data_IF_609076464872
#
_entry.id   IF_609076464872
#
_cell.length_a   1.000
_cell.length_b   1.000
_cell.length_c   1.000
_cell.angle_alpha   90.00
_cell.angle_beta   90.00
_cell.angle_gamma   90.00
#
_symmetry.space_group_name_H-M   'P 1'
#
loop_
_entity.id
_entity.type
_entity.pdbx_description
1 polymer ?
#
# COMPACT_ATOMS: atom_id res chain seq x y z
N UNK A 1 8.75 -13.71 11.60
CA UNK A 1 7.71 -14.93 11.59
C UNK A 1 6.62 -13.77 10.52
N UNK A 2 5.90 -14.92 9.43
CA UNK A 2 5.39 -13.87 8.44
C UNK A 2 3.48 -14.41 9.31
N UNK A 3 2.88 -13.65 9.14
CA UNK A 3 1.26 -13.56 8.99
C UNK A 3 0.99 -14.73 7.72
N UNK A 4 0.86 -15.47 8.18
CA UNK A 4 0.28 -17.07 6.95
C UNK A 4 -0.92 -16.55 6.80
N UNK A 5 -1.29 -16.30 5.20
CA UNK A 5 -2.44 -15.87 4.59
C UNK A 5 -3.18 -14.87 4.27
N UNK A 6 -1.63 -13.57 5.25
CA UNK A 6 -2.44 -12.12 4.74
C UNK A 6 -2.20 -11.82 3.38
N UNK A 7 -1.29 -12.24 2.62
CA UNK A 7 -1.23 -11.72 1.00
C UNK A 7 -3.09 -12.15 0.45
N UNK A 8 -3.38 -13.21 0.98
CA UNK A 8 -5.07 -13.53 0.48
C UNK A 8 -5.68 -12.21 0.99
N UNK A 9 -6.02 -12.49 2.44
CA UNK A 9 -6.45 -11.85 2.93
C UNK A 9 -7.15 -10.11 2.63
N UNK A 10 -5.25 -9.25 2.81
CA UNK A 10 -5.48 -7.78 2.64
C UNK A 10 -5.50 -7.83 0.56
N UNK A 11 -5.51 -8.80 -0.29
CA UNK A 11 -5.67 -8.80 -1.40
C UNK A 11 -7.66 -8.72 -1.47
N UNK A 12 -7.92 -9.38 -1.24
CA UNK A 12 -9.57 -9.62 -0.76
C UNK A 12 -10.39 -8.39 -0.51
N UNK A 13 -9.71 -7.86 0.75
CA UNK A 13 -10.41 -6.10 1.51
C UNK A 13 -9.69 -5.32 0.08
N UNK A 14 -9.13 -5.35 -0.77
CA UNK A 14 -8.35 -4.51 -1.35
C UNK A 14 -8.63 -4.34 -2.68
N UNK A 15 -8.98 -5.53 -3.22
CA UNK A 15 -9.91 -5.09 -4.70
C UNK A 15 -11.08 -5.36 -4.48
N UNK A 16 -11.88 -5.53 -3.41
CA UNK A 16 -13.56 -4.75 -3.03
C UNK A 16 -13.71 -3.36 -3.06
N UNK A 17 -12.42 -2.33 -3.08
CA UNK A 17 -12.41 -1.18 -3.39
C UNK A 17 -12.75 -0.81 -4.93
N UNK A 18 -13.53 0.21 -4.87
CA UNK A 18 -13.97 0.52 -6.39
C UNK A 18 -12.88 1.13 -6.81
N UNK A 19 -13.17 0.34 -8.45
CA UNK A 19 -12.08 0.39 -9.53
C UNK A 19 -10.50 -0.19 -8.88
N UNK A 20 -10.07 -0.88 -8.12
CA UNK A 20 -8.78 -1.38 -7.63
C UNK A 20 -9.04 -2.85 -8.60
N UNK A 21 -7.99 -3.03 -9.21
CA UNK A 21 -7.42 -4.38 -10.01
C UNK A 21 -5.69 -4.84 -9.58
N UNK A 22 -5.79 -6.39 -9.63
CA UNK A 22 -4.57 -6.58 -9.24
C UNK A 22 -3.54 -6.77 -10.32
N UNK A 23 -2.16 -6.56 -10.40
CA UNK A 23 -1.60 -7.09 -11.56
C UNK A 23 -0.46 -7.77 -10.94
N UNK A 24 0.55 -8.39 -11.60
CA UNK A 24 2.38 -9.17 -10.73
C UNK A 24 3.06 -7.55 -11.00
N UNK A 25 3.49 -7.49 -9.75
CA UNK A 25 4.27 -6.48 -9.38
C UNK A 25 6.03 -6.73 -10.06
N UNK A 26 6.40 -6.08 -11.15
CA UNK A 26 7.94 -6.17 -11.77
C UNK A 26 9.08 -6.25 -10.93
N UNK A 27 9.03 -6.51 -9.35
CA UNK A 27 10.00 -7.09 -8.59
C UNK A 27 9.47 -8.42 -8.15
N UNK A 28 8.72 -9.01 -8.10
CA UNK A 28 8.12 -10.07 -7.46
C UNK A 28 6.76 -9.59 -6.62
N UNK A 29 5.56 -10.21 -6.03
CA UNK A 29 4.90 -9.59 -5.59
C UNK A 29 3.61 -9.41 -5.88
N UNK A 30 2.10 -8.97 -5.66
CA UNK A 30 1.39 -8.24 -6.03
C UNK A 30 0.87 -7.06 -5.98
N UNK A 31 0.46 -6.26 -6.89
CA UNK A 31 0.39 -4.99 -7.01
C UNK A 31 -1.25 -4.37 -7.11
N UNK A 32 -2.01 -3.83 -6.34
CA UNK A 32 -2.84 -3.11 -6.81
C UNK A 32 -2.73 -2.00 -6.88
N UNK A 33 -3.74 -1.47 -8.28
CA UNK A 33 -4.06 0.03 -9.20
C UNK A 33 -5.32 0.33 -9.26
N UNK A 34 -5.59 1.57 -9.01
CA UNK A 34 -6.50 2.10 -9.59
C UNK A 34 -6.26 2.62 -11.22
N UNK A 35 -6.56 2.32 -12.36
CA UNK A 35 -6.54 2.05 -14.19
C UNK A 35 -4.40 2.24 -14.06
N UNK A 36 -3.75 2.99 -14.07
CA UNK A 36 -2.41 3.28 -13.82
C UNK A 36 -1.72 3.48 -12.82
N UNK A 37 -2.52 3.73 -11.88
CA UNK A 37 -2.05 4.38 -10.32
C UNK A 37 -1.70 3.35 -9.53
N UNK A 38 -0.32 3.16 -9.13
CA UNK A 38 -0.97 2.25 -7.86
C UNK A 38 -1.18 2.89 -6.54
N UNK A 39 -1.36 1.98 -5.62
CA UNK A 39 -2.01 2.24 -4.44
C UNK A 39 -1.01 1.25 -3.57
N UNK A 40 -0.63 0.21 -3.87
CA UNK A 40 0.94 -0.51 -3.15
C UNK A 40 0.66 -1.79 -3.53
N UNK A 41 2.09 -2.72 -2.99
CA UNK A 41 1.57 -3.89 -3.75
C UNK A 41 2.31 -4.91 -2.15
N UNK A 42 2.15 -6.30 -2.46
CA UNK A 42 2.44 -7.27 -0.83
C UNK A 42 3.90 -7.77 -1.90
N UNK A 43 4.43 -8.13 -0.99
CA UNK A 43 5.36 -9.29 -1.06
C UNK A 43 5.19 -10.44 -0.54
N UNK A 44 3.74 -11.48 -0.76
CA UNK A 44 3.92 -12.95 -0.23
C UNK A 44 3.06 -12.30 1.46
N UNK A 45 3.34 -12.85 2.39
CA UNK A 45 2.64 -13.10 4.28
C UNK A 45 3.39 -11.90 4.67
N UNK A 46 4.10 -11.44 4.42
CA UNK A 46 5.60 -10.29 4.93
C UNK A 46 6.06 -9.46 4.81
N UNK A 47 5.40 -8.47 3.51
CA UNK A 47 5.77 -7.13 3.47
C UNK A 47 4.51 -6.61 3.04
N UNK A 48 4.01 -5.37 3.29
CA UNK A 48 3.82 -4.02 1.93
C UNK A 48 4.47 -3.03 1.74
N UNK A 49 4.68 -3.00 0.27
CA UNK A 49 5.16 -0.93 0.14
C UNK A 49 4.06 -0.69 -0.28
N UNK A 50 4.04 0.90 0.17
CA UNK A 50 2.74 1.72 -0.28
C UNK A 50 3.32 3.29 -0.71
N UNK A 51 3.46 3.94 -1.58
CA UNK A 51 3.42 4.77 -2.48
C UNK A 51 2.59 5.85 -1.63
N UNK A 52 3.41 6.87 -0.85
CA UNK A 52 2.57 7.93 -0.58
C UNK A 52 3.01 9.49 -0.97
N UNK A 53 2.53 10.75 -1.16
CA UNK A 53 3.18 12.00 -1.47
C UNK A 53 4.59 12.35 -0.06
N UNK A 54 5.82 13.04 -0.34
CA UNK A 54 6.93 12.59 0.65
C UNK A 54 6.37 13.24 1.82
N UNK A 55 5.22 14.29 2.13
CA UNK A 55 4.85 15.05 3.09
C UNK A 55 4.19 14.14 3.72
N UNK A 56 3.32 13.36 3.33
CA UNK A 56 2.09 12.07 4.12
C UNK A 56 3.18 11.18 4.63
N UNK A 57 4.27 10.78 3.81
CA UNK A 57 5.24 9.56 4.26
C UNK A 57 5.82 10.27 5.13
N UNK A 58 6.70 11.21 5.63
CA UNK A 58 6.99 11.88 6.83
C UNK A 58 6.50 11.90 8.17
N UNK A 59 5.19 12.12 7.81
CA UNK A 59 3.98 12.10 9.10
C UNK A 59 3.54 10.46 9.09
N UNK A 60 3.55 9.78 8.09
CA UNK A 60 2.94 8.36 8.55
C UNK A 60 4.54 7.42 9.43
N UNK A 61 5.81 7.87 8.78
CA UNK A 61 6.93 7.86 9.49
C UNK A 61 7.32 8.29 11.58
N UNK A 62 6.65 9.44 11.12
CA UNK A 62 6.50 10.31 12.45
C UNK A 62 5.63 9.79 13.72
N UNK A 63 4.51 9.06 13.21
CA UNK A 63 4.10 8.43 13.99
C UNK A 63 4.34 6.53 13.73
N UNK A 64 5.16 6.08 13.46
CA UNK A 64 5.90 4.74 13.85
C UNK A 64 5.31 3.95 13.35
N UNK A 65 3.80 3.83 12.28
CA UNK A 65 2.84 3.65 11.55
C UNK A 65 3.52 2.52 10.55
N UNK A 66 4.59 2.89 9.94
CA UNK A 66 5.52 2.18 9.27
C UNK A 66 7.17 2.32 9.38
N UNK A 67 7.94 2.02 8.27
CA UNK A 67 9.34 2.10 8.03
C UNK A 67 9.65 2.73 6.61
N UNK A 68 10.69 3.88 6.27
CA UNK A 68 11.23 4.05 5.23
C UNK A 68 11.92 2.73 4.40
N UNK A 69 11.02 3.08 3.03
CA UNK A 69 11.11 2.48 2.04
C UNK A 69 12.55 1.04 2.30
N UNK A 70 12.60 0.04 2.16
CA UNK A 70 13.64 -0.88 2.30
C UNK A 70 14.53 -0.81 1.19
N UNK A 71 14.20 0.14 -0.14
CA UNK A 71 15.26 -0.11 -1.29
C UNK A 71 15.05 1.40 -1.73
N UNK A 72 14.30 2.51 -1.25
CA UNK A 72 14.31 3.78 -1.59
C UNK A 72 13.66 4.32 -0.58
N UNK A 73 14.69 4.40 0.40
CA UNK A 73 14.16 5.54 1.56
C UNK A 73 13.92 6.59 1.30
N UNK A 74 14.68 7.36 0.38
CA UNK A 74 14.40 9.00 0.26
C UNK A 74 13.14 9.67 -0.65
N UNK A 75 12.99 8.12 -1.27
CA UNK A 75 11.32 8.73 -1.96
C UNK A 75 10.05 8.75 -0.78
N UNK A 76 8.56 9.03 -1.80
CA UNK A 76 7.36 8.74 -0.58
C UNK A 76 6.87 7.61 -0.56
N UNK A 77 7.87 6.31 -0.84
CA UNK A 77 7.31 4.87 -0.32
C UNK A 77 7.54 4.52 1.55
N UNK A 78 6.89 3.96 1.73
CA UNK A 78 7.40 3.15 3.30
C UNK A 78 7.19 1.15 2.63
N UNK A 79 7.76 0.87 3.78
CA UNK A 79 8.03 -0.63 4.27
C UNK A 79 6.38 -0.87 4.77
N UNK A 80 6.10 -1.63 5.30
CA UNK A 80 5.27 -2.14 6.58
C UNK A 80 5.23 -3.93 6.29
N UNK A 81 5.87 -4.38 7.47
CA UNK A 81 5.96 -5.54 7.56
C UNK A 81 5.12 -6.29 8.51
N UNK A 82 4.68 -7.38 7.85
CA UNK A 82 3.60 -8.13 8.76
C UNK A 82 4.27 -8.97 9.61
N UNK A 83 3.90 -8.75 11.08
CA UNK A 83 5.00 -9.57 12.23
C UNK A 83 4.08 -10.85 12.80
N UNK A 84 2.84 -10.12 12.96
CA UNK A 84 1.09 -10.61 14.26
C UNK A 84 -0.30 -10.67 13.20
N UNK A 85 -0.87 -10.83 13.17
CA UNK A 85 -1.97 -11.15 13.23
C UNK A 85 -2.59 -9.75 12.55
N UNK A 86 -2.72 -8.90 13.86
CA UNK A 86 -3.27 -7.06 13.67
C UNK A 86 -2.46 -6.58 12.53
N UNK A 87 -1.20 -6.67 12.38
CA UNK A 87 -0.50 -6.06 11.22
C UNK A 87 -1.38 -5.99 9.90
N UNK A 88 -2.42 -7.35 9.37
CA UNK A 88 -3.09 -7.67 8.49
C UNK A 88 -3.92 -6.35 8.68
N UNK A 89 -4.49 -5.46 9.82
CA UNK A 89 -5.73 -4.63 9.39
C UNK A 89 -4.74 -3.14 9.23
N UNK A 90 -3.93 -3.12 9.67
CA UNK A 90 -2.92 -1.64 10.07
C UNK A 90 -2.42 -1.63 8.45
N UNK A 91 -2.17 -2.86 7.52
CA UNK A 91 -2.01 -2.72 6.70
C UNK A 91 -2.45 -2.56 5.48
N UNK A 92 -4.25 -2.90 5.67
CA UNK A 92 -5.03 -2.68 5.04
C UNK A 92 -5.47 -1.21 5.40
N UNK A 93 -5.64 -0.79 6.59
CA UNK A 93 -5.60 0.41 6.76
C UNK A 93 -4.60 1.67 5.90
N UNK A 94 -3.05 1.44 5.98
CA UNK A 94 -2.46 2.40 5.23
C UNK A 94 -2.41 2.06 3.49
N UNK A 95 -2.97 1.40 3.03
CA UNK A 95 -3.36 0.82 1.75
C UNK A 95 -4.59 1.39 1.30
N UNK A 96 -5.43 1.69 2.21
CA UNK A 96 -7.06 2.58 2.54
C UNK A 96 -6.24 4.27 2.19
N UNK A 97 -5.43 4.52 2.70
CA UNK A 97 -5.05 6.15 2.80
C UNK A 97 -4.35 6.37 1.53
N UNK A 98 -3.62 5.41 1.22
CA UNK A 98 -2.99 5.65 -0.56
C UNK A 98 -3.97 5.59 -1.39
N UNK A 99 -5.21 4.80 -1.39
CA UNK A 99 -6.41 4.67 -1.95
C UNK A 99 -6.93 6.25 -2.22
N UNK A 100 -7.57 6.33 -1.18
CA UNK A 100 -8.35 8.03 -0.69
C UNK A 100 -7.24 8.38 -1.23
N UNK A 101 -5.75 8.96 -1.35
CA UNK A 101 -5.34 9.77 -2.01
C UNK A 101 -5.26 9.61 -3.63
N UNK A 102 -5.24 8.58 -3.95
CA UNK A 102 -4.98 8.63 -5.65
C UNK A 102 -6.27 8.59 -5.91
N UNK A 103 -7.60 8.13 -4.97
CA UNK A 103 -8.81 8.64 -5.82
C UNK A 103 -8.81 10.05 -6.08
N UNK A 104 -9.06 10.99 -5.21
CA UNK A 104 -8.70 12.69 -4.62
C UNK A 104 -7.79 13.04 -5.92
N UNK A 105 -6.80 13.04 -6.40
CA UNK A 105 -5.72 13.14 -6.97
C UNK A 105 -6.76 13.02 -8.65
N UNK A 106 -6.88 11.72 -8.66
CA UNK A 106 -7.91 11.38 -10.15
C UNK A 106 -8.50 12.05 -10.57
N UNK A 107 -9.41 12.72 -9.29
CA UNK A 107 -10.89 13.20 -9.53
C UNK A 107 -10.15 14.65 -10.02
N UNK A 108 -9.48 15.12 -9.31
CA UNK A 108 -8.23 16.49 -9.69
C UNK A 108 -7.80 16.67 -10.39
N UNK A 109 -7.46 15.61 -11.77
CA UNK A 109 -7.17 15.37 -12.94
C UNK A 109 -8.28 15.57 -14.03
N UNK A 110 -8.99 15.25 -13.77
CA UNK A 110 -10.55 14.96 -14.84
C UNK A 110 -11.59 16.34 -14.78
N UNK A 111 -11.11 17.11 -13.86
CA UNK A 111 -12.08 17.86 -13.85
C UNK A 111 -11.29 19.70 -14.10
N UNK A 112 -10.27 19.23 -14.74
CA UNK A 112 -9.07 20.41 -15.64
C UNK A 112 -9.68 20.44 -17.14
#
# INVERSE_FOLDING_TARGET
MSVKGAQARITKAVTDWEGVSVQPHRFGGVEYVIGKREVGHIHGDHMVDIPFPKKVRDEILAAGRAQPHHLLPETGWVSFYLWQESDVEQAIALLQDSYRIAQKQKSKTIEV
#
